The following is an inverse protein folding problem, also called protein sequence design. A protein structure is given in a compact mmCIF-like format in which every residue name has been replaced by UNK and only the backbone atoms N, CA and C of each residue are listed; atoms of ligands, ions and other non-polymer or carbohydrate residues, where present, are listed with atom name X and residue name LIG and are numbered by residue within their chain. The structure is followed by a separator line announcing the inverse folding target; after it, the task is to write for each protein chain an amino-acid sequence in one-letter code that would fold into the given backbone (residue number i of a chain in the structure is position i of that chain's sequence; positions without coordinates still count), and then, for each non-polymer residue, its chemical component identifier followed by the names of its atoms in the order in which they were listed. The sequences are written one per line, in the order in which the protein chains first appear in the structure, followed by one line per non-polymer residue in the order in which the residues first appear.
data_IF_402903622882
#
_entry.id   IF_402903622882
#
_cell.length_a   1.000
_cell.length_b   1.000
_cell.length_c   1.000
_cell.angle_alpha   90.00
_cell.angle_beta   90.00
_cell.angle_gamma   90.00
#
_symmetry.space_group_name_H-M   'P 1'
#
loop_
_entity.id
_entity.type
_entity.pdbx_description
1 polymer ?
#
# COMPACT_ATOMS: atom_id res chain seq x y z
N UNK A 1 -13.49 -3.14 -15.30
CA UNK A 1 -12.28 -2.69 -15.56
C UNK A 1 -10.96 -3.45 -14.73
N UNK A 2 -10.23 -3.56 -15.58
CA UNK A 2 -8.58 -4.39 -15.36
C UNK A 2 -7.51 -3.13 -15.14
N UNK A 3 -7.66 -2.69 -13.93
CA UNK A 3 -6.88 -1.61 -13.27
C UNK A 3 -5.42 -2.25 -13.06
N UNK A 4 -4.65 -2.28 -14.00
CA UNK A 4 -3.00 -2.77 -14.80
C UNK A 4 -2.63 -1.85 -13.35
N UNK A 5 -1.49 -2.33 -12.54
CA UNK A 5 -0.79 -1.64 -11.79
C UNK A 5 0.53 -1.22 -12.48
N UNK A 6 0.14 0.36 -13.23
CA UNK A 6 1.52 1.05 -13.50
C UNK A 6 1.33 2.13 -12.39
N UNK A 7 2.20 1.54 -11.41
CA UNK A 7 2.73 2.18 -10.51
C UNK A 7 4.02 2.05 -10.29
N UNK A 8 4.78 2.82 -10.28
CA UNK A 8 6.26 3.17 -10.01
C UNK A 8 6.44 2.86 -8.53
N UNK A 9 7.08 1.54 -7.59
CA UNK A 9 7.31 1.69 -6.18
C UNK A 9 8.75 2.35 -6.24
N UNK A 10 9.20 3.87 -5.36
CA UNK A 10 10.42 4.24 -5.25
C UNK A 10 10.88 3.34 -4.64
N UNK A 11 10.49 2.71 -3.58
CA UNK A 11 11.15 1.94 -2.41
C UNK A 11 12.03 0.87 -3.12
N UNK A 12 13.18 0.26 -2.34
CA UNK A 12 13.99 -1.01 -2.98
C UNK A 12 13.01 -2.02 -2.09
N UNK A 13 13.21 -3.46 -2.92
CA UNK A 13 13.00 -4.43 -2.11
C UNK A 13 13.44 -5.01 -0.98
N UNK A 14 14.74 -4.59 -0.91
CA UNK A 14 15.08 -4.74 0.77
C UNK A 14 14.74 -3.58 1.89
N UNK A 15 14.36 -2.42 1.29
CA UNK A 15 13.33 -1.11 2.13
C UNK A 15 12.24 -1.96 2.76
N UNK A 16 11.45 -2.36 1.57
CA UNK A 16 10.06 -3.30 1.99
C UNK A 16 10.53 -4.12 2.83
N UNK A 17 11.44 -5.15 2.53
CA UNK A 17 11.65 -6.02 3.47
C UNK A 17 11.92 -6.20 5.15
N UNK A 18 12.72 -4.99 4.99
CA UNK A 18 13.23 -4.29 5.95
C UNK A 18 12.23 -4.03 7.12
N UNK A 19 10.87 -3.11 6.10
CA UNK A 19 10.28 -2.50 7.01
C UNK A 19 9.22 -3.77 7.24
N UNK A 20 9.22 -4.52 6.56
CA UNK A 20 8.32 -6.25 7.25
C UNK A 20 8.31 -6.58 8.66
N UNK A 21 9.74 -6.18 8.76
CA UNK A 21 10.64 -7.22 9.90
C UNK A 21 10.24 -6.20 11.14
N UNK A 22 10.75 -4.27 10.72
CA UNK A 22 10.05 -3.57 11.78
C UNK A 22 8.62 -3.58 12.60
N UNK A 23 7.40 -3.68 11.51
CA UNK A 23 6.16 -3.15 11.26
C UNK A 23 5.59 -4.24 12.36
N UNK A 24 5.21 -4.08 13.69
CA UNK A 24 4.21 -5.13 14.40
C UNK A 24 2.97 -4.83 14.18
N UNK A 25 2.25 -4.17 13.09
CA UNK A 25 1.10 -3.99 13.04
C UNK A 25 0.57 -4.52 11.79
N UNK A 26 -0.18 -5.43 11.94
CA UNK A 26 -0.90 -6.28 11.07
C UNK A 26 -1.08 -5.94 9.88
N UNK A 27 -1.98 -5.23 10.14
CA UNK A 27 -2.59 -3.79 8.38
C UNK A 27 -1.11 -3.42 7.93
N UNK A 28 -0.63 -2.90 8.75
CA UNK A 28 0.92 -1.96 7.93
C UNK A 28 1.36 -2.57 7.34
N UNK A 29 1.45 -4.34 7.96
CA UNK A 29 2.48 -5.11 7.12
C UNK A 29 1.82 -5.71 5.91
N UNK A 30 0.40 -6.30 5.83
CA UNK A 30 -0.26 -6.09 4.66
C UNK A 30 0.03 -5.25 3.87
N UNK A 31 -0.26 -3.98 4.67
CA UNK A 31 -0.16 -2.89 3.02
C UNK A 31 1.39 -2.56 2.25
N UNK A 32 2.60 -3.00 3.35
CA UNK A 32 3.89 -3.07 2.30
C UNK A 32 3.59 -4.22 1.99
N UNK A 33 2.91 -5.47 2.34
CA UNK A 33 2.84 -6.51 1.48
C UNK A 33 2.87 -6.63 -0.04
N UNK A 34 1.56 -5.79 -0.09
CA UNK A 34 0.98 -5.45 -1.45
C UNK A 34 2.27 -4.79 -2.14
N UNK A 35 2.73 -3.72 -1.97
CA UNK A 35 3.97 -2.84 -2.39
C UNK A 35 5.07 -3.70 -2.77
N UNK A 36 5.39 -4.55 -1.82
CA UNK A 36 6.46 -5.75 -2.26
C UNK A 36 6.36 -6.55 -3.43
N UNK A 37 4.65 -7.23 -3.74
CA UNK A 37 4.61 -7.52 -4.72
C UNK A 37 4.51 -7.50 -5.76
N UNK A 38 3.84 -6.00 -5.96
CA UNK A 38 4.11 -4.62 -7.22
C UNK A 38 5.36 -4.38 -7.41
N UNK A 39 6.38 -4.40 -6.47
CA UNK A 39 7.67 -4.43 -6.86
C UNK A 39 8.63 -5.33 -7.69
N UNK A 40 8.32 -6.56 -6.77
CA UNK A 40 8.60 -7.94 -7.61
C UNK A 40 8.11 -8.10 -8.54
N UNK A 41 6.61 -7.72 -9.32
CA UNK A 41 6.04 -8.22 -10.40
C UNK A 41 5.40 -9.42 -10.24
N UNK A 42 4.98 -9.45 -8.76
CA UNK A 42 4.69 -11.07 -8.69
C UNK A 42 2.96 -10.51 -8.51
N UNK A 43 2.44 -9.39 -8.99
CA UNK A 43 0.76 -9.32 -8.83
C UNK A 43 0.85 -8.25 -10.20
N UNK A 44 0.05 -8.54 -11.10
CA UNK A 44 -0.07 -7.98 -11.92
C UNK A 44 -1.11 -6.75 -11.91
N UNK A 45 -2.25 -7.12 -11.27
CA UNK A 45 -3.77 -6.75 -10.66
C UNK A 45 -4.18 -6.61 -9.33
N UNK A 46 -4.66 -5.56 -9.25
CA UNK A 46 -4.89 -5.30 -8.23
C UNK A 46 -6.05 -6.43 -7.52
N UNK A 47 -7.15 -7.18 -8.18
CA UNK A 47 -7.72 -8.55 -7.61
C UNK A 47 -6.67 -9.63 -7.37
N UNK A 48 -5.47 -10.04 -8.23
CA UNK A 48 -4.12 -10.19 -8.21
C UNK A 48 -4.23 -10.82 -6.40
N UNK A 49 -3.51 -9.20 -6.24
CA UNK A 49 -3.13 -8.89 -4.91
C UNK A 49 -4.08 -8.80 -3.61
N UNK A 50 -5.27 -8.85 -3.81
CA UNK A 50 -6.25 -8.72 -3.29
C UNK A 50 -6.84 -10.02 -2.77
N UNK A 51 -6.76 -10.44 -3.60
CA UNK A 51 -6.91 -12.15 -3.40
C UNK A 51 -5.71 -12.97 -2.36
N UNK A 52 -4.46 -12.39 -2.64
CA UNK A 52 -3.24 -13.30 -1.71
C UNK A 52 -3.28 -12.29 -0.11
N UNK A 53 -3.48 -11.29 -0.25
CA UNK A 53 -4.09 -10.61 1.33
C UNK A 53 -4.82 -11.27 1.90
N UNK A 54 -6.27 -12.17 1.13
CA UNK A 54 -7.51 -12.33 1.81
C UNK A 54 -8.38 -11.13 1.74
N UNK A 55 -8.36 -10.01 1.04
CA UNK A 55 -9.20 -8.42 1.55
C UNK A 55 -9.87 -8.31 -0.04
N UNK A 56 -10.84 -7.41 -0.03
CA UNK A 56 -11.75 -7.15 -1.28
C UNK A 56 -10.76 -5.96 -2.03
N UNK A 57 -11.06 -6.20 -3.36
CA UNK A 57 -10.15 -5.68 -3.94
C UNK A 57 -10.34 -4.00 -3.84
N UNK A 58 -11.46 -3.85 -3.19
CA UNK A 58 -11.44 -2.16 -2.90
C UNK A 58 -10.61 -1.39 -1.92
N UNK A 59 -9.75 -2.51 -1.19
CA UNK A 59 -9.09 -2.21 0.07
C UNK A 59 -8.18 -2.08 -0.91
N UNK A 60 -7.26 -3.26 -1.86
CA UNK A 60 -6.38 -3.03 -2.52
C UNK A 60 -6.13 -1.49 -3.70
N UNK A 61 -7.10 -1.33 -4.16
CA UNK A 61 -7.66 -0.16 -5.19
C UNK A 61 -6.94 1.12 -4.15
N UNK A 62 -7.53 0.95 -2.98
CA UNK A 62 -7.35 2.37 -2.22
C UNK A 62 -6.22 2.22 -1.29
N UNK A 63 -5.29 1.81 -0.96
CA UNK A 63 -4.18 1.25 -0.52
C UNK A 63 -2.89 2.19 -1.74
N UNK A 64 -3.49 1.86 -2.85
CA UNK A 64 -2.81 1.89 -4.48
C UNK A 64 -2.64 3.35 -4.45
N UNK A 65 -3.81 3.80 -4.30
CA UNK A 65 -4.18 5.40 -4.43
C UNK A 65 -4.08 6.37 -3.29
N UNK A 66 -4.03 6.08 -1.99
CA UNK A 66 -3.61 6.36 -1.26
C UNK A 66 -1.84 6.50 -1.50
N UNK A 67 -0.70 5.24 -2.07
CA UNK A 67 -0.03 5.52 -1.80
C UNK A 67 0.99 6.54 -3.00
N UNK A 68 -0.30 6.92 -4.43
CA UNK A 68 -0.10 7.60 -5.31
C UNK A 68 0.03 8.82 -5.03
N UNK A 69 -0.85 9.30 -3.72
CA UNK A 69 -1.07 10.62 -3.82
C UNK A 69 -0.27 11.20 -2.57
N UNK A 70 0.27 10.53 -1.94
CA UNK A 70 0.75 11.21 -0.25
C UNK A 70 1.88 10.12 0.14
N UNK A 71 2.47 9.07 -0.59
CA UNK A 71 3.34 8.32 -0.38
C UNK A 71 3.59 7.46 0.62
N UNK A 72 4.56 6.59 1.03
CA UNK A 72 4.50 5.22 2.04
C UNK A 72 4.29 5.73 2.96
N UNK A 73 4.54 6.79 3.49
CA UNK A 73 3.68 7.53 4.78
C UNK A 73 2.94 7.58 5.02
N UNK A 74 1.75 8.21 4.09
CA UNK A 74 0.57 7.59 4.55
C UNK A 74 0.03 6.16 4.07
N UNK A 75 0.67 5.84 3.74
CA UNK A 75 -0.17 4.32 3.77
C UNK A 75 0.58 3.22 5.41
N UNK A 76 1.31 3.91 5.65
CA UNK A 76 2.29 2.53 6.84
C UNK A 76 1.50 3.71 7.76
N UNK A 77 0.46 4.81 7.92
CA UNK A 77 -0.42 5.64 8.74
C UNK A 77 -1.59 4.82 8.86
N UNK A 78 -1.57 3.85 10.18
CA UNK A 78 -3.12 3.07 10.56
C UNK A 78 -3.92 3.88 11.23
N UNK A 79 -3.53 4.53 12.14
CA UNK A 79 -4.17 4.84 13.81
C UNK A 79 -4.06 6.63 13.83
N UNK A 80 -3.28 7.30 13.06
CA UNK A 80 -3.53 8.85 13.10
C UNK A 80 -3.68 8.92 11.97
N UNK A 81 -5.47 9.27 12.00
CA UNK A 81 -6.38 10.45 11.26
C UNK A 81 -5.48 11.48 11.90
N UNK A 82 -4.27 12.08 11.32
CA UNK A 82 -4.05 13.55 11.58
C UNK A 82 -4.96 14.27 11.04
N UNK A 83 -5.57 14.74 11.80
CA UNK A 83 -6.93 15.06 11.55
C UNK A 83 -6.80 16.15 10.55
N UNK A 84 -7.25 15.74 9.34
CA UNK A 84 -7.34 16.81 8.47
C UNK A 84 -7.79 18.13 8.73
N UNK A 85 -6.38 19.07 8.19
CA UNK A 85 -6.04 20.57 8.66
C UNK A 85 -6.69 20.93 7.91
N UNK A 86 -8.43 21.59 8.25
CA UNK A 86 -9.16 22.49 6.83
C UNK A 86 -8.43 23.33 7.22
N UNK A 87 -7.63 23.81 6.17
CA UNK A 87 -7.79 25.15 5.63
C UNK A 87 -8.68 25.89 5.49
N UNK A 88 -9.61 26.15 6.28
CA UNK A 88 -10.74 27.03 6.04
C UNK A 88 -9.78 28.22 5.92
N UNK A 89 -10.13 28.73 4.68
CA UNK A 89 -10.02 30.22 3.84
C UNK A 89 -11.15 30.85 4.29
#
# INVERSE_FOLDING_TARGET
MSGILKIEISESEEQLRKLLKQVHEPLAKERIQVLFWIKTKQAETVNHLATLIGRHRTTGSRWLSQYRSKGLNSLLEIGKSSGRTKAIA
#
